data_IF_276197291815
#
_entry.id   IF_276197291815
#
_cell.length_a   1.000
_cell.length_b   1.000
_cell.length_c   1.000
_cell.angle_alpha   90.00
_cell.angle_beta   90.00
_cell.angle_gamma   90.00
#
_symmetry.space_group_name_H-M   'P 1'
#
loop_
_entity.id
_entity.type
_entity.pdbx_description
1 polymer ?
#
# COMPACT_ATOMS: atom_id res chain seq x y z
N UNK A 1 3.76 12.80 16.42
CA UNK A 1 4.18 14.13 16.82
C UNK A 1 5.05 14.90 17.87
N UNK A 2 3.99 15.22 18.97
CA UNK A 2 3.94 15.34 20.29
C UNK A 2 4.76 14.57 20.83
N UNK A 3 4.32 13.34 20.93
CA UNK A 3 5.34 12.32 22.17
C UNK A 3 6.92 11.99 21.66
N UNK A 4 6.76 12.22 20.39
CA UNK A 4 8.55 12.74 19.64
C UNK A 4 9.00 13.65 20.22
N UNK A 5 8.53 14.85 20.27
CA UNK A 5 9.22 16.08 20.34
C UNK A 5 9.44 16.82 21.90
N UNK A 6 8.54 15.87 22.93
CA UNK A 6 8.39 15.37 24.43
C UNK A 6 9.41 14.60 24.74
N UNK A 7 9.84 13.11 24.26
CA UNK A 7 10.55 12.29 24.84
C UNK A 7 12.02 13.04 24.19
N UNK A 8 12.49 13.86 22.73
CA UNK A 8 13.64 14.32 22.95
C UNK A 8 14.18 15.32 23.64
N UNK A 9 12.97 16.62 23.79
CA UNK A 9 13.01 17.46 24.96
C UNK A 9 13.29 17.03 26.67
N UNK A 10 12.90 15.54 26.72
CA UNK A 10 13.17 15.27 27.92
C UNK A 10 14.58 14.63 28.22
N UNK A 11 14.58 14.09 27.03
CA UNK A 11 16.58 13.63 27.03
C UNK A 11 17.36 14.23 26.69
N UNK A 12 16.98 15.61 26.32
CA UNK A 12 18.09 16.88 26.20
C UNK A 12 18.17 17.40 27.56
N UNK A 13 16.97 17.84 28.60
CA UNK A 13 16.89 18.35 29.94
C UNK A 13 17.83 17.00 30.80
N UNK A 14 17.64 16.06 30.43
CA UNK A 14 18.37 14.44 31.06
C UNK A 14 19.91 15.15 31.36
N UNK A 15 20.36 15.38 30.48
CA UNK A 15 21.53 15.40 30.01
C UNK A 15 22.03 14.58 29.64
N UNK A 16 21.46 12.94 28.96
CA UNK A 16 22.42 12.10 28.69
C UNK A 16 22.87 11.73 27.27
N UNK A 17 23.38 13.01 26.65
CA UNK A 17 23.49 12.84 24.95
C UNK A 17 24.27 14.02 25.01
N UNK A 18 25.15 14.52 24.08
CA UNK A 18 25.68 15.35 23.57
C UNK A 18 24.06 15.99 22.29
N UNK A 19 24.01 17.40 22.58
CA UNK A 19 23.13 18.00 21.76
C UNK A 19 23.26 17.62 20.31
N UNK A 20 24.55 17.20 19.57
CA UNK A 20 24.85 16.81 18.12
C UNK A 20 24.66 15.76 17.57
N UNK A 21 24.76 14.69 18.63
CA UNK A 21 24.14 13.34 18.61
C UNK A 21 22.95 13.23 18.68
N UNK A 22 21.79 13.73 19.54
CA UNK A 22 20.74 14.23 19.25
C UNK A 22 20.10 14.83 18.46
N UNK A 23 20.41 15.77 17.87
CA UNK A 23 20.11 15.79 16.18
C UNK A 23 20.07 15.38 15.43
N UNK A 24 21.44 14.38 15.22
CA UNK A 24 21.45 13.16 14.44
C UNK A 24 20.72 11.76 14.19
N UNK A 25 20.16 11.24 15.78
CA UNK A 25 18.73 11.22 16.31
C UNK A 25 17.86 11.14 15.70
N UNK A 26 17.25 12.63 15.82
CA UNK A 26 16.15 13.13 15.51
C UNK A 26 15.71 12.84 14.28
N UNK A 27 16.77 13.42 13.38
CA UNK A 27 17.11 13.10 11.65
C UNK A 27 16.98 12.50 11.18
N UNK A 28 16.85 10.88 11.86
CA UNK A 28 16.88 9.49 11.41
C UNK A 28 15.69 9.04 11.61
N UNK A 29 14.97 9.02 13.04
CA UNK A 29 13.80 8.85 13.62
C UNK A 29 12.38 9.51 12.30
N UNK A 30 12.85 10.76 12.10
CA UNK A 30 12.07 11.82 11.21
C UNK A 30 11.91 10.90 10.13
N UNK A 31 13.36 10.54 9.02
CA UNK A 31 13.20 9.67 7.52
C UNK A 31 12.55 8.58 7.93
N UNK A 32 12.69 7.87 9.34
CA UNK A 32 11.95 6.69 9.44
C UNK A 32 10.69 6.48 9.80
N UNK A 33 10.38 7.62 10.34
CA UNK A 33 8.90 8.09 10.31
C UNK A 33 8.04 7.98 8.98
N UNK A 34 9.16 8.89 8.48
CA UNK A 34 8.27 9.62 6.52
C UNK A 34 7.65 7.68 5.48
N UNK A 35 9.22 6.93 6.19
CA UNK A 35 9.25 6.10 5.57
C UNK A 35 7.78 4.53 6.24
N UNK A 36 8.15 4.50 7.27
CA UNK A 36 6.90 3.74 7.42
C UNK A 36 5.31 4.12 7.54
N UNK A 37 5.35 5.83 7.49
CA UNK A 37 3.81 6.57 6.74
C UNK A 37 3.27 5.92 5.50
N UNK A 38 4.83 5.54 4.21
CA UNK A 38 4.43 5.12 3.36
C UNK A 38 3.76 3.42 2.99
N UNK A 39 4.64 2.84 3.91
CA UNK A 39 4.43 1.06 4.43
C UNK A 39 2.60 0.91 3.64
N UNK A 40 1.81 1.43 4.35
CA UNK A 40 0.34 0.89 4.55
C UNK A 40 -0.19 1.11 2.51
N UNK A 41 0.46 2.45 2.71
CA UNK A 41 0.32 2.99 1.15
C UNK A 41 0.47 1.83 0.44
N UNK A 42 1.86 2.08 -0.22
CA UNK A 42 2.69 0.93 -0.79
C UNK A 42 2.42 -1.03 -0.43
N UNK A 43 1.77 -1.23 0.51
CA UNK A 43 1.13 -2.63 0.65
C UNK A 43 0.00 -2.37 -0.33
N UNK A 44 -0.96 -1.25 -0.15
CA UNK A 44 -2.05 -1.64 -0.69
C UNK A 44 -1.91 -1.57 -2.71
N UNK A 45 -1.18 -0.66 -3.10
CA UNK A 45 -0.72 -0.49 -4.24
C UNK A 45 -0.09 -2.11 -5.29
N UNK A 46 0.93 -2.82 -4.24
CA UNK A 46 1.34 -3.76 -4.52
C UNK A 46 0.06 -5.13 -4.26
N UNK A 47 -1.02 -4.85 -3.60
CA UNK A 47 -2.03 -5.75 -3.54
C UNK A 47 -2.75 -5.89 -4.91
N UNK A 48 -2.92 -4.20 -5.32
CA UNK A 48 -3.84 -4.26 -6.82
C UNK A 48 -2.62 -4.84 -8.03
N UNK A 49 -1.49 -4.58 -7.71
CA UNK A 49 -0.58 -5.35 -8.72
C UNK A 49 -0.67 -6.23 -9.31
N UNK A 50 -0.93 -7.08 -7.89
CA UNK A 50 -0.74 -8.92 -7.72
C UNK A 50 -2.01 -9.45 -8.27
N UNK A 51 -3.41 -8.54 -8.30
CA UNK A 51 -4.91 -9.16 -8.65
C UNK A 51 -4.79 -9.14 -10.27
N UNK A 52 -4.09 -8.77 -11.39
CA UNK A 52 -3.77 -8.89 -12.54
C UNK A 52 -3.11 -10.40 -12.78
N UNK A 53 -1.89 -10.71 -12.06
CA UNK A 53 -1.46 -11.84 -11.93
C UNK A 53 -2.05 -13.10 -11.96
N UNK A 54 -2.79 -13.32 -10.76
CA UNK A 54 -3.74 -13.92 -10.39
C UNK A 54 -5.04 -14.27 -11.24
N UNK A 55 -5.16 -13.15 -11.98
CA UNK A 55 -6.05 -13.47 -13.17
C UNK A 55 -5.82 -14.48 -14.70
N UNK A 56 -4.64 -14.42 -14.75
CA UNK A 56 -3.78 -15.30 -15.82
C UNK A 56 -3.45 -16.43 -15.90
N UNK A 57 -3.47 -16.80 -14.54
CA UNK A 57 -3.22 -18.36 -13.95
C UNK A 57 -4.59 -18.93 -13.88
N UNK A 58 -5.59 -18.16 -13.17
CA UNK A 58 -6.97 -18.88 -13.08
C UNK A 58 -7.34 -18.83 -14.86
N UNK A 59 -7.16 -17.96 -15.68
CA UNK A 59 -7.10 -18.21 -16.90
C UNK A 59 -6.65 -19.74 -18.12
N UNK A 60 -5.07 -19.67 -17.45
CA UNK A 60 -4.44 -20.96 -17.70
C UNK A 60 -5.28 -22.05 -17.00
N UNK A 61 -5.58 -22.32 -15.86
CA UNK A 61 -6.77 -23.11 -14.97
C UNK A 61 -7.98 -23.53 -15.77
N UNK A 62 -8.68 -22.28 -16.38
CA UNK A 62 -9.80 -22.76 -16.94
C UNK A 62 -9.67 -23.85 -18.06
N UNK A 63 -8.49 -23.21 -19.29
CA UNK A 63 -8.07 -23.74 -19.94
C UNK A 63 -7.84 -25.06 -19.97
N UNK A 64 -6.85 -25.39 -18.75
CA UNK A 64 -6.53 -27.00 -18.76
C UNK A 64 -7.95 -27.44 -18.72
N UNK A 65 -8.55 -27.19 -17.39
CA UNK A 65 -9.94 -28.04 -17.48
C UNK A 65 -10.48 -28.09 -18.18
N UNK A 66 -11.23 -27.20 -18.91
CA UNK A 66 -11.66 -27.33 -20.61
C UNK A 66 -10.99 -28.66 -21.31
N UNK A 67 -9.55 -28.67 -21.86
CA UNK A 67 -8.73 -29.79 -22.28
C UNK A 67 -8.87 -31.00 -21.64
N UNK A 68 -8.70 -30.97 -20.02
CA UNK A 68 -9.01 -32.35 -19.45
C UNK A 68 -10.77 -33.12 -19.76
N UNK A 69 -11.59 -31.98 -20.26
CA UNK A 69 -13.15 -32.20 -20.55
C UNK A 69 -13.22 -32.65 -21.93
N UNK A 70 -12.47 -32.32 -23.00
CA UNK A 70 -12.83 -32.44 -24.01
C UNK A 70 -13.49 -33.84 -24.73
N UNK A 71 -14.00 -34.57 -24.18
CA UNK A 71 -15.06 -35.68 -24.70
C UNK A 71 -16.26 -34.99 -24.49
N UNK A 72 -16.75 -34.20 -24.26
CA UNK A 72 -17.69 -33.31 -23.99
C UNK A 72 -18.36 -32.93 -25.39
N UNK A 73 -19.45 -32.81 -25.41
CA UNK A 73 -19.82 -32.11 -26.34
C UNK A 73 -19.77 -30.21 -26.50
N UNK A 74 -19.71 -29.85 -27.62
CA UNK A 74 -19.24 -28.37 -27.92
C UNK A 74 -20.05 -27.33 -27.28
N UNK A 75 -21.14 -27.52 -27.24
CA UNK A 75 -22.32 -26.60 -26.43
C UNK A 75 -21.39 -26.43 -24.44
N UNK A 76 -21.09 -27.66 -24.34
CA UNK A 76 -20.50 -27.46 -22.67
C UNK A 76 -19.25 -27.39 -22.23
N UNK A 77 -18.27 -27.50 -23.88
CA UNK A 77 -16.91 -27.10 -23.56
C UNK A 77 -16.97 -25.75 -23.28
N UNK A 78 -18.02 -24.81 -24.21
CA UNK A 78 -17.94 -23.41 -24.55
C UNK A 78 -18.22 -23.02 -23.36
N UNK A 79 -19.25 -23.56 -22.55
CA UNK A 79 -19.82 -23.21 -21.38
C UNK A 79 -18.69 -23.16 -19.65
N UNK A 80 -17.82 -24.20 -20.06
CA UNK A 80 -16.53 -24.17 -18.88
C UNK A 80 -15.73 -23.23 -19.52
N UNK A 81 -15.41 -22.62 -20.58
CA UNK A 81 -14.41 -21.91 -21.16
C UNK A 81 -15.10 -20.66 -20.66
N UNK A 82 -16.61 -20.08 -21.11
CA UNK A 82 -17.09 -18.65 -20.79
C UNK A 82 -16.51 -18.73 -19.46
N UNK A 83 -17.18 -19.82 -18.75
CA UNK A 83 -17.12 -19.81 -17.31
C UNK A 83 -15.45 -18.79 -16.18
N UNK A 84 -14.78 -19.74 -17.11
CA UNK A 84 -13.02 -19.46 -16.90
C UNK A 84 -12.74 -18.48 -17.39
N UNK A 85 -13.15 -17.55 -18.56
CA UNK A 85 -12.80 -16.70 -19.02
C UNK A 85 -13.93 -15.44 -18.34
N UNK A 86 -14.80 -15.48 -17.79
CA UNK A 86 -15.58 -14.22 -17.01
C UNK A 86 -15.32 -14.50 -15.70
N UNK A 87 -15.00 -14.97 -15.16
CA UNK A 87 -13.65 -14.86 -13.81
C UNK A 87 -12.99 -13.84 -13.74
N UNK A 88 -12.15 -13.40 -14.74
CA UNK A 88 -11.05 -13.04 -14.91
C UNK A 88 -11.52 -10.55 -14.63
N UNK A 89 -12.49 -10.56 -15.58
CA UNK A 89 -12.87 -9.36 -15.63
C UNK A 89 -13.18 -8.79 -13.88
N UNK A 90 -14.05 -8.90 -13.23
CA UNK A 90 -14.60 -8.77 -11.65
C UNK A 90 -12.75 -8.63 -11.42
N UNK A 91 -11.59 -9.32 -11.44
CA UNK A 91 -10.29 -8.97 -10.46
C UNK A 91 -9.90 -7.50 -11.26
N UNK A 92 -9.42 -7.92 -12.25
CA UNK A 92 -8.91 -6.69 -13.13
C UNK A 92 -9.60 -5.33 -12.49
N UNK A 93 -10.90 -5.59 -12.64
CA UNK A 93 -11.50 -4.35 -11.87
C UNK A 93 -11.56 -3.97 -11.00
N UNK A 94 -11.54 -5.02 -9.93
CA UNK A 94 -11.52 -4.76 -8.45
C UNK A 94 -10.20 -3.96 -8.32
N UNK A 95 -8.66 -4.81 -8.78
CA UNK A 95 -7.73 -4.35 -8.49
C UNK A 95 -7.37 -2.65 -9.09
N UNK A 96 -7.78 -2.02 -10.31
CA UNK A 96 -7.81 -0.78 -10.82
C UNK A 96 -8.86 0.20 -10.00
N UNK A 97 -9.94 -0.09 -9.82
CA UNK A 97 -10.97 1.00 -9.34
C UNK A 97 -11.04 0.90 -7.72
N UNK A 98 -10.36 0.00 -7.03
CA UNK A 98 -10.35 -0.32 -5.46
C UNK A 98 -9.33 0.30 -4.92
N UNK A 99 -8.37 -0.60 -5.29
CA UNK A 99 -6.80 -1.00 -4.22
C UNK A 99 -6.03 0.36 -4.96
N UNK A 100 -6.09 0.82 -6.58
CA UNK A 100 -4.71 2.24 -6.44
C UNK A 100 -5.49 3.62 -5.93
N UNK A 101 -6.86 3.40 -5.93
CA UNK A 101 -7.66 4.72 -5.39
C UNK A 101 -7.48 5.01 -3.91
N UNK A 102 -7.67 3.82 -3.32
CA UNK A 102 -7.22 3.86 -1.68
C UNK A 102 -5.61 4.30 -1.70
N UNK A 103 -5.27 3.38 -2.39
CA UNK A 103 -3.49 3.98 -1.87
C UNK A 103 -3.07 4.91 -2.30
N UNK A 104 -3.46 5.58 -3.29
CA UNK A 104 -3.36 7.36 -4.10
C UNK A 104 -3.95 7.94 -2.77
N UNK A 105 -5.25 7.69 -2.26
CA UNK A 105 -5.64 8.38 -0.98
C UNK A 105 -4.95 8.23 0.42
N UNK A 106 -4.28 7.07 0.57
CA UNK A 106 -3.51 6.90 1.90
C UNK A 106 -2.56 7.81 1.82
N UNK A 107 -1.84 8.05 0.57
CA UNK A 107 -0.34 8.74 0.26
C UNK A 107 -0.79 10.47 0.68
N UNK A 108 -1.69 10.44 -0.36
CA UNK A 108 -2.33 12.02 -0.26
C UNK A 108 -2.57 12.36 1.70
N UNK A 109 -3.21 11.63 2.10
CA UNK A 109 -3.27 11.57 3.60
C UNK A 109 -2.10 11.76 4.31
N UNK A 110 -1.02 11.03 4.13
CA UNK A 110 0.69 10.81 4.22
C UNK A 110 1.25 12.53 4.18
N UNK A 111 0.59 12.97 3.29
CA UNK A 111 1.57 14.23 2.83
C UNK A 111 0.58 15.07 3.46
N UNK A 112 -0.49 15.08 3.35
CA UNK A 112 -1.20 16.22 3.86
C UNK A 112 -1.07 16.40 5.72
N UNK A 113 -0.46 15.46 6.21
CA UNK A 113 -0.23 14.97 7.43
C UNK A 113 1.35 15.84 7.53
N UNK A 114 2.36 14.70 6.78
CA UNK A 114 3.35 15.70 7.35
C UNK A 114 3.73 17.54 6.80
N UNK A 115 2.58 17.83 5.94
CA UNK A 115 2.67 19.44 5.46
C UNK A 115 2.05 20.15 6.86
N UNK A 116 0.79 19.79 7.31
CA UNK A 116 0.08 20.55 8.69
C UNK A 116 0.80 20.40 9.44
N UNK A 117 2.19 19.45 9.92
CA UNK A 117 2.93 19.30 10.92
C UNK A 117 4.07 20.49 10.43
N UNK A 118 4.40 20.35 9.33
CA UNK A 118 5.39 21.81 9.33
C UNK A 118 4.45 22.72 9.04
N UNK A 119 3.26 23.31 9.10
CA UNK A 119 2.52 24.68 9.25
C UNK A 119 2.82 24.62 10.61
N UNK A 120 2.01 24.16 11.57
CA UNK A 120 1.77 23.74 13.08
C UNK A 120 2.98 24.39 13.70
N UNK A 121 4.43 23.98 13.30
CA UNK A 121 5.51 24.06 13.67
C UNK A 121 5.72 25.95 13.62
N UNK A 122 5.61 26.00 12.17
CA UNK A 122 5.56 27.78 12.17
C UNK A 122 4.79 28.29 12.94
N UNK A 123 3.83 28.46 12.98
CA UNK A 123 2.27 29.16 13.79
C UNK A 123 2.90 28.96 15.44
N UNK A 124 3.55 27.81 15.91
CA UNK A 124 4.28 27.92 16.71
C UNK A 124 5.17 28.36 16.95
N UNK A 125 5.87 29.32 16.42
CA UNK A 125 7.31 29.81 16.41
C UNK A 125 7.44 31.27 16.48
N UNK A 126 5.75 31.72 16.88
CA UNK A 126 5.31 33.27 16.90
C UNK A 126 4.54 33.36 18.05
#
# INVERSE_FOLDING_TARGET
MLDFIVDYLRLIISGHMNTFEIEALMDEEIETHESEAEVPANSLALVGDSLPAFGIVAAVMGVVHALGSADRPAAELGALIAHAMGGDFPRHFIGLRIYFPISDCLRQKSAETSQNDAVRQSHSAF
#
